data_IF_396041252421
#
_entry.id   IF_396041252421
#
_cell.length_a   1.000
_cell.length_b   1.000
_cell.length_c   1.000
_cell.angle_alpha   90.00
_cell.angle_beta   90.00
_cell.angle_gamma   90.00
#
_symmetry.space_group_name_H-M   'P 1'
#
loop_
_entity.id
_entity.type
_entity.pdbx_description
1 polymer ?
#
# COMPACT_ATOMS: atom_id res chain seq x y z
N UNK A 1 20.78 -26.10 5.41
CA UNK A 1 21.39 -25.02 4.31
C UNK A 1 21.84 -23.72 5.05
N UNK A 2 23.05 -23.31 4.39
CA UNK A 2 23.67 -21.83 5.07
C UNK A 2 22.92 -20.75 4.43
N UNK A 3 22.34 -19.42 5.42
CA UNK A 3 21.88 -18.82 4.68
C UNK A 3 22.71 -17.44 4.16
N UNK A 4 22.16 -16.54 3.03
CA UNK A 4 22.66 -16.09 2.28
C UNK A 4 23.36 -15.01 3.40
N UNK A 5 25.01 -14.64 2.91
CA UNK A 5 26.12 -13.87 3.62
C UNK A 5 25.21 -12.34 3.56
N UNK A 6 25.71 -11.20 4.81
CA UNK A 6 25.24 -10.37 4.66
C UNK A 6 25.29 -9.54 3.67
N UNK A 7 27.02 -9.10 3.03
CA UNK A 7 27.63 -8.72 2.18
C UNK A 7 26.87 -8.90 1.09
N UNK A 8 26.95 -10.21 0.37
CA UNK A 8 26.38 -10.93 -0.39
C UNK A 8 24.89 -10.44 -1.03
N UNK A 9 24.51 -10.97 0.08
CA UNK A 9 22.84 -9.81 0.20
C UNK A 9 22.69 -8.91 -0.14
N UNK A 10 23.33 -7.82 0.28
CA UNK A 10 23.82 -6.21 0.10
C UNK A 10 23.75 -6.07 -1.21
N UNK A 11 24.46 -6.57 -1.72
CA UNK A 11 25.12 -6.44 -3.14
C UNK A 11 24.31 -6.85 -4.01
N UNK A 12 23.41 -7.85 -3.70
CA UNK A 12 22.32 -8.13 -4.81
C UNK A 12 21.01 -7.24 -5.10
N UNK A 13 21.21 -6.89 -3.55
CA UNK A 13 20.09 -5.66 -3.47
C UNK A 13 20.42 -3.97 -3.95
N UNK A 14 21.53 -3.81 -3.97
CA UNK A 14 22.11 -2.98 -4.98
C UNK A 14 22.58 -2.97 -6.12
N UNK A 15 22.21 -4.15 -6.88
CA UNK A 15 22.55 -4.89 -8.22
C UNK A 15 21.98 -6.18 -8.68
N UNK A 16 20.61 -6.15 -8.92
CA UNK A 16 19.48 -7.53 -8.97
C UNK A 16 19.95 -7.74 -9.94
N UNK A 17 20.84 -7.27 -11.61
CA UNK A 17 21.19 -7.84 -12.40
C UNK A 17 22.48 -8.93 -12.11
N UNK A 18 23.30 -9.18 -11.31
CA UNK A 18 24.40 -10.06 -10.75
C UNK A 18 23.76 -11.74 -9.96
N UNK A 19 22.14 -11.60 -10.12
CA UNK A 19 21.66 -12.65 -9.53
C UNK A 19 21.46 -13.86 -10.41
N UNK A 20 21.91 -15.30 -9.80
CA UNK A 20 22.14 -16.23 -10.49
C UNK A 20 20.83 -17.22 -9.66
N UNK A 21 20.78 -18.65 -10.21
CA UNK A 21 19.93 -19.44 -10.05
C UNK A 21 20.48 -20.23 -9.21
N UNK A 22 21.93 -20.37 -8.78
CA UNK A 22 22.45 -20.98 -7.73
C UNK A 22 22.33 -20.37 -6.65
N UNK A 23 22.03 -19.41 -5.82
CA UNK A 23 21.94 -18.67 -4.73
C UNK A 23 19.85 -19.27 -4.25
N UNK A 24 19.17 -19.60 -5.73
CA UNK A 24 18.01 -19.77 -4.67
C UNK A 24 17.75 -20.70 -3.39
N UNK A 25 18.76 -21.80 -3.04
CA UNK A 25 18.70 -22.47 -2.09
C UNK A 25 19.12 -21.62 -0.88
N UNK A 26 19.95 -20.77 -1.09
CA UNK A 26 20.10 -19.80 0.23
C UNK A 26 19.23 -18.89 0.21
N UNK A 27 18.64 -18.29 -0.54
CA UNK A 27 17.44 -17.20 -0.56
C UNK A 27 16.26 -18.13 0.17
N UNK A 28 15.97 -19.11 0.33
CA UNK A 28 14.85 -20.06 0.25
C UNK A 28 15.56 -20.43 2.42
N UNK A 29 16.46 -20.38 2.10
CA UNK A 29 17.10 -20.73 3.76
C UNK A 29 16.64 -19.66 4.59
N UNK A 30 17.42 -17.75 4.15
CA UNK A 30 17.11 -16.88 4.57
C UNK A 30 15.77 -16.40 4.54
N UNK A 31 14.88 -17.02 3.78
CA UNK A 31 13.38 -16.55 3.66
C UNK A 31 12.79 -17.13 5.39
N UNK A 32 13.35 -19.04 5.62
CA UNK A 32 12.31 -19.52 6.15
C UNK A 32 13.42 -18.93 7.65
N UNK A 33 14.56 -18.34 7.86
CA UNK A 33 14.96 -17.67 8.93
C UNK A 33 14.15 -16.37 9.05
N UNK A 34 13.93 -15.28 8.40
CA UNK A 34 13.64 -14.29 8.14
C UNK A 34 12.15 -14.02 7.18
N UNK A 35 11.25 -14.60 7.61
CA UNK A 35 9.85 -14.25 6.90
C UNK A 35 9.25 -13.13 6.49
N UNK A 36 9.92 -12.38 7.35
CA UNK A 36 9.36 -10.87 7.32
C UNK A 36 10.04 -9.92 6.09
N UNK A 37 11.08 -10.87 5.67
CA UNK A 37 12.56 -10.12 4.71
C UNK A 37 11.99 -9.73 3.27
N UNK A 38 10.52 -8.70 3.44
CA UNK A 38 9.71 -8.94 1.70
C UNK A 38 11.38 -8.58 0.65
N UNK A 39 12.16 -7.94 0.50
CA UNK A 39 13.20 -8.51 -0.64
C UNK A 39 14.11 -9.48 -0.78
N UNK A 40 13.81 -10.20 0.15
CA UNK A 40 14.28 -11.70 -0.06
C UNK A 40 13.17 -12.31 -1.14
N UNK A 41 12.10 -12.14 -0.87
CA UNK A 41 11.39 -12.59 -1.64
C UNK A 41 11.58 -12.34 -3.27
N UNK A 42 11.50 -11.22 -3.48
CA UNK A 42 11.49 -10.16 -4.19
C UNK A 42 12.80 -10.65 -5.44
N UNK A 43 13.90 -10.90 -4.11
CA UNK A 43 14.96 -11.67 -5.06
C UNK A 43 15.01 -13.01 -5.32
N UNK A 44 14.04 -13.87 -4.53
CA UNK A 44 13.72 -15.49 -5.35
C UNK A 44 13.04 -15.40 -6.01
N UNK A 45 12.02 -14.71 -6.66
CA UNK A 45 11.01 -14.60 -7.76
C UNK A 45 11.64 -13.60 -9.10
N UNK A 46 13.08 -13.10 -8.75
CA UNK A 46 13.94 -12.91 -10.06
C UNK A 46 15.16 -14.16 -10.30
N UNK A 47 15.67 -14.32 -9.20
CA UNK A 47 16.42 -15.59 -9.20
C UNK A 47 15.66 -17.27 -9.89
N UNK A 48 14.10 -17.38 -9.61
CA UNK A 48 13.58 -18.09 -10.14
C UNK A 48 13.41 -17.90 -12.05
N UNK A 49 13.06 -16.30 -12.44
CA UNK A 49 13.18 -16.42 -13.65
C UNK A 49 14.29 -16.58 -14.75
N UNK A 50 15.44 -16.88 -13.49
CA UNK A 50 16.85 -17.28 -14.53
C UNK A 50 16.01 -18.49 -14.73
N UNK A 51 16.28 -19.28 -13.79
CA UNK A 51 16.08 -21.03 -13.66
C UNK A 51 14.82 -21.57 -14.66
N UNK A 52 14.03 -21.14 -14.62
CA UNK A 52 12.80 -21.29 -15.54
C UNK A 52 11.68 -20.94 -15.33
N UNK A 53 10.37 -21.66 -16.22
CA UNK A 53 9.00 -21.45 -16.16
C UNK A 53 8.22 -21.57 -14.68
N UNK A 54 8.61 -23.07 -14.39
CA UNK A 54 7.91 -23.60 -13.35
C UNK A 54 7.93 -23.22 -11.79
N UNK A 55 9.37 -22.67 -11.56
CA UNK A 55 9.34 -22.40 -10.07
C UNK A 55 9.69 -20.38 -10.01
N UNK A 56 9.31 -20.01 -11.47
CA UNK A 56 8.61 -18.41 -11.40
C UNK A 56 7.15 -18.67 -11.06
N UNK A 57 6.17 -19.73 -11.53
CA UNK A 57 5.02 -19.70 -11.41
C UNK A 57 4.97 -19.61 -10.01
N UNK A 58 5.69 -20.57 -9.12
CA UNK A 58 5.66 -20.76 -7.56
C UNK A 58 5.87 -19.51 -7.02
N UNK A 59 7.18 -19.00 -6.96
CA UNK A 59 7.44 -17.54 -6.42
C UNK A 59 7.07 -16.64 -6.60
N UNK A 60 6.88 -16.17 -7.67
CA UNK A 60 6.11 -14.86 -8.54
C UNK A 60 4.89 -14.71 -7.48
N UNK A 61 3.99 -15.60 -7.54
CA UNK A 61 2.71 -14.92 -6.70
C UNK A 61 3.42 -14.77 -5.23
N UNK A 62 4.14 -15.29 -4.39
CA UNK A 62 4.68 -15.36 -3.60
C UNK A 62 5.03 -14.20 -2.95
N UNK A 63 5.98 -13.72 -3.95
CA UNK A 63 6.89 -12.12 -3.98
C UNK A 63 6.11 -11.22 -4.24
N UNK A 64 4.99 -11.43 -5.06
CA UNK A 64 3.66 -10.25 -4.92
C UNK A 64 3.11 -10.18 -4.20
N UNK A 65 2.85 -11.68 -2.97
CA UNK A 65 2.04 -10.86 -1.72
C UNK A 65 2.96 -10.15 -0.53
N UNK A 66 4.53 -10.20 -0.59
CA UNK A 66 5.37 -9.31 0.21
C UNK A 66 5.97 -8.09 -0.59
N UNK A 67 5.88 -7.95 -1.98
CA UNK A 67 6.15 -6.85 -2.14
C UNK A 67 5.68 -5.86 -2.16
N UNK A 68 6.68 -4.62 -1.91
CA UNK A 68 6.01 -3.04 -1.48
C UNK A 68 4.80 -2.68 -3.12
N UNK A 69 5.62 -3.28 -4.09
CA UNK A 69 4.86 -2.51 -5.45
C UNK A 69 5.38 -3.85 -6.68
N UNK A 70 3.59 -4.30 -6.85
CA UNK A 70 3.72 -5.10 -7.65
C UNK A 70 4.03 -4.88 -8.84
N UNK A 71 3.96 -3.61 -9.88
CA UNK A 71 5.01 -3.19 -10.50
C UNK A 71 6.36 -3.43 -10.89
N UNK A 72 6.99 -2.81 -9.55
CA UNK A 72 8.35 -2.78 -9.51
C UNK A 72 8.76 -4.15 -9.26
N UNK A 73 8.33 -4.91 -8.76
CA UNK A 73 8.39 -6.76 -8.88
C UNK A 73 8.69 -7.18 -10.38
N UNK A 74 7.14 -6.80 -10.84
CA UNK A 74 7.34 -7.43 -12.45
C UNK A 74 8.26 -6.61 -13.29
N UNK A 75 8.60 -5.50 -12.85
CA UNK A 75 10.02 -4.94 -13.72
C UNK A 75 11.33 -5.61 -13.30
N UNK A 76 11.26 -5.99 -12.27
CA UNK A 76 12.94 -6.50 -11.91
C UNK A 76 12.67 -8.09 -12.44
N UNK A 77 11.33 -8.62 -11.91
CA UNK A 77 11.25 -10.10 -12.67
C UNK A 77 11.27 -10.18 -14.43
N UNK A 78 10.52 -9.22 -15.15
CA UNK A 78 10.66 -9.56 -16.77
C UNK A 78 10.68 -8.29 -17.33
N UNK A 79 11.59 -7.14 -16.71
CA UNK A 79 12.71 -5.76 -17.61
C UNK A 79 14.06 -6.48 -17.59
N UNK A 80 14.85 -6.66 -18.33
CA UNK A 80 16.31 -6.70 -17.75
C UNK A 80 16.89 -5.09 -17.35
N UNK A 81 15.96 -4.16 -16.69
CA UNK A 81 16.49 -3.00 -16.94
C UNK A 81 17.26 -2.34 -15.80
N UNK A 82 18.09 -1.78 -16.25
CA UNK A 82 18.95 -0.91 -15.51
C UNK A 82 18.33 0.64 -14.55
N UNK A 83 17.10 0.34 -14.17
CA UNK A 83 16.50 0.74 -13.78
C UNK A 83 16.95 1.20 -12.13
N UNK A 84 17.39 0.72 -11.65
CA UNK A 84 17.60 0.62 -9.88
C UNK A 84 18.97 1.66 -9.87
N UNK A 85 19.64 1.85 -11.06
CA UNK A 85 20.98 2.91 -10.60
C UNK A 85 20.68 4.37 -10.41
N UNK A 86 19.28 4.31 -11.08
CA UNK A 86 18.66 6.31 -9.92
C UNK A 86 19.04 5.94 -8.58
N UNK A 87 20.32 6.07 -8.26
CA UNK A 87 20.89 5.93 -6.83
C UNK A 87 19.66 7.21 -5.72
N UNK A 88 18.27 6.94 -5.35
CA UNK A 88 17.98 8.21 -4.69
C UNK A 88 18.90 8.66 -3.66
N UNK A 89 19.73 9.68 -4.01
CA UNK A 89 20.48 10.60 -2.94
C UNK A 89 19.23 11.21 -2.37
N UNK A 90 19.26 9.83 -0.64
CA UNK A 90 18.65 9.88 0.70
C UNK A 90 18.51 11.58 0.88
N UNK A 91 20.03 12.68 0.51
CA UNK A 91 20.40 13.43 1.05
C UNK A 91 19.80 14.91 0.31
N UNK A 92 19.76 14.74 -0.55
CA UNK A 92 18.66 15.38 -1.90
C UNK A 92 17.19 15.74 -1.28
N UNK A 93 16.48 14.13 -0.91
CA UNK A 93 15.13 13.93 -0.61
C UNK A 93 15.15 14.91 0.47
N UNK A 94 15.76 14.67 1.36
CA UNK A 94 15.59 14.95 2.95
C UNK A 94 15.97 16.53 2.89
N UNK A 95 16.72 17.20 1.63
CA UNK A 95 16.99 18.62 1.72
C UNK A 95 15.91 19.30 1.39
N UNK A 96 14.61 18.66 0.01
CA UNK A 96 13.65 19.12 -0.04
C UNK A 96 12.36 19.01 0.40
N UNK A 97 12.64 18.15 1.72
CA UNK A 97 11.53 18.43 2.74
C UNK A 97 11.78 19.34 3.78
N UNK A 98 13.14 19.75 4.02
CA UNK A 98 13.60 21.34 4.51
C UNK A 98 12.98 22.53 4.20
N UNK A 99 12.59 22.15 2.73
CA UNK A 99 11.94 23.86 1.87
C UNK A 99 10.63 23.98 3.07
N UNK A 100 10.47 24.90 3.45
CA UNK A 100 8.82 25.99 4.37
C UNK A 100 7.94 25.41 3.10
N UNK A 101 7.25 24.79 3.14
CA UNK A 101 5.92 24.51 3.10
C UNK A 101 5.11 25.95 3.01
N UNK A 102 5.20 26.73 2.02
CA UNK A 102 4.36 28.59 2.06
C UNK A 102 2.85 27.36 2.27
N UNK A 103 2.08 27.57 2.83
CA UNK A 103 0.66 27.47 3.21
C UNK A 103 -0.04 28.15 2.14
N UNK A 104 -0.66 27.14 0.54
CA UNK A 104 -1.35 27.76 -0.09
C UNK A 104 -2.22 27.02 0.03
N UNK A 105 -3.55 27.48 0.48
CA UNK A 105 -4.90 27.21 0.58
C UNK A 105 -5.26 26.53 -0.74
N UNK A 106 -5.78 24.97 -0.50
CA UNK A 106 -5.83 24.14 -0.95
C UNK A 106 -7.38 24.00 -2.03
N UNK A 107 -8.04 25.32 -1.67
CA UNK A 107 -9.22 25.85 -2.53
C UNK A 107 -9.35 26.18 -3.65
N UNK A 108 -7.92 26.91 -3.58
CA UNK A 108 -8.26 27.90 -4.59
C UNK A 108 -8.12 26.92 -6.32
N UNK A 109 -7.24 26.36 -6.16
CA UNK A 109 -6.86 24.68 -7.32
C UNK A 109 -8.38 24.51 -8.31
N UNK A 110 -8.92 23.89 -7.56
CA UNK A 110 -10.28 23.20 -8.16
C UNK A 110 -10.93 24.37 -9.18
N UNK A 111 -10.83 25.34 -8.99
CA UNK A 111 -12.18 26.45 -9.21
C UNK A 111 -11.29 26.73 -10.66
N UNK A 112 -10.30 27.00 -10.92
CA UNK A 112 -9.79 27.38 -12.19
C UNK A 112 -9.56 26.02 -13.54
N UNK A 113 -9.84 25.00 -12.98
CA UNK A 113 -9.54 24.14 -14.16
C UNK A 113 -10.94 23.81 -14.53
N UNK A 114 -12.00 24.14 -14.12
CA UNK A 114 -13.27 24.40 -14.19
C UNK A 114 -14.14 24.81 -15.82
N UNK A 115 -13.34 26.18 -16.01
CA UNK A 115 -13.64 26.86 -16.87
C UNK A 115 -13.08 27.00 -18.42
N UNK A 116 -12.86 25.60 -18.72
CA UNK A 116 -12.20 25.83 -20.24
C UNK A 116 -13.67 24.70 -20.52
N UNK A 117 -14.03 25.40 -21.62
CA UNK A 117 -15.83 25.44 -22.64
C UNK A 117 -14.97 23.76 -23.35
N UNK A 118 -15.33 22.97 -23.09
CA UNK A 118 -15.01 22.17 -23.97
C UNK A 118 -16.12 22.55 -25.44
N UNK A 119 -15.09 22.67 -26.39
CA UNK A 119 -15.20 22.77 -28.01
C UNK A 119 -15.31 21.27 -28.08
N UNK A 120 -16.73 21.03 -28.88
CA UNK A 120 -16.29 19.68 -29.53
C UNK A 120 -15.53 19.75 -30.87
N UNK A 121 -14.19 19.07 -30.91
CA UNK A 121 -13.49 19.21 -31.73
C UNK A 121 -14.05 17.69 -32.33
N UNK A 122 -14.75 18.00 -33.92
CA UNK A 122 -14.92 16.82 -34.42
C UNK A 122 -13.90 15.94 -34.86
N UNK A 123 -12.90 15.31 -34.15
CA UNK A 123 -11.97 14.12 -34.77
C UNK A 123 -12.74 12.66 -35.63
N UNK A 124 -12.03 12.75 -36.29
CA UNK A 124 -12.72 11.34 -36.78
C UNK A 124 -11.95 10.64 -36.46
N UNK A 125 -12.47 9.75 -35.58
CA UNK A 125 -12.28 8.93 -34.62
C UNK A 125 -11.71 7.26 -35.25
N UNK A 126 -10.65 6.48 -35.40
CA UNK A 126 -10.02 5.54 -36.19
C UNK A 126 -11.68 4.65 -36.06
N UNK A 127 -11.22 3.47 -36.58
CA UNK A 127 -12.10 2.28 -36.97
C UNK A 127 -12.17 1.51 -35.12
N UNK A 128 -10.97 1.40 -35.13
CA UNK A 128 -10.71 0.74 -33.93
C UNK A 128 -10.48 1.70 -32.04
N UNK A 129 -11.01 2.67 -32.87
CA UNK A 129 -11.28 3.33 -31.37
C UNK A 129 -12.43 3.64 -31.08
N UNK A 130 -13.40 3.63 -32.38
CA UNK A 130 -15.09 2.96 -32.33
C UNK A 130 -15.39 1.64 -31.67
N UNK A 131 -14.06 0.84 -32.36
CA UNK A 131 -14.75 -0.40 -31.35
C UNK A 131 -14.22 -0.68 -29.89
N UNK A 132 -13.57 0.39 -29.93
CA UNK A 132 -13.01 0.39 -28.05
C UNK A 132 -13.91 1.20 -27.12
N UNK A 133 -14.47 2.63 -28.02
CA UNK A 133 -15.48 3.08 -27.43
C UNK A 133 -16.98 2.04 -27.41
N UNK A 134 -17.82 1.10 -28.06
CA UNK A 134 -18.50 0.31 -28.24
C UNK A 134 -18.08 -0.65 -27.02
N UNK A 135 -16.84 -1.19 -27.10
CA UNK A 135 -17.25 -2.16 -26.03
C UNK A 135 -16.89 -1.07 -24.49
N UNK A 136 -17.11 -0.53 -24.43
CA UNK A 136 -16.77 0.58 -23.25
C UNK A 136 -18.01 0.71 -22.86
N UNK A 137 -18.64 1.32 -23.27
CA UNK A 137 -20.21 1.44 -23.78
C UNK A 137 -21.13 0.42 -23.52
N UNK A 138 -20.97 -0.63 -24.04
CA UNK A 138 -21.50 -2.20 -23.67
C UNK A 138 -21.04 -2.69 -22.18
N UNK A 139 -20.12 -2.22 -21.52
CA UNK A 139 -19.58 -2.80 -20.26
C UNK A 139 -20.62 -1.66 -19.46
N UNK A 140 -20.29 -0.49 -19.30
CA UNK A 140 -20.81 0.67 -18.49
C UNK A 140 -22.36 0.22 -18.55
N UNK A 141 -23.14 -0.22 -19.89
CA UNK A 141 -24.80 -0.76 -19.74
C UNK A 141 -24.75 -1.68 -19.09
N UNK A 142 -23.84 -2.80 -19.33
CA UNK A 142 -23.91 -4.29 -19.09
C UNK A 142 -24.33 -4.22 -17.04
N UNK A 143 -23.06 -3.17 -16.76
CA UNK A 143 -23.08 -3.07 -15.45
C UNK A 143 -22.52 -4.45 -14.45
N UNK A 144 -21.82 -5.66 -15.21
CA UNK A 144 -21.55 -6.84 -14.29
C UNK A 144 -21.01 -6.39 -12.83
N UNK A 145 -22.01 -6.85 -12.09
CA UNK A 145 -21.79 -7.52 -10.75
C UNK A 145 -21.03 -8.45 -10.76
N UNK A 146 -20.09 -8.34 -10.12
CA UNK A 146 -19.24 -9.81 -10.17
C UNK A 146 -19.66 -10.68 -8.27
N UNK A 147 -20.64 -11.24 -8.77
CA UNK A 147 -21.01 -12.22 -7.88
C UNK A 147 -20.38 -12.70 -6.79
N UNK A 148 -20.36 -12.68 -5.23
CA UNK A 148 -19.32 -13.74 -5.03
C UNK A 148 -19.68 -14.92 -5.34
N UNK A 149 -18.62 -15.88 -5.52
CA UNK A 149 -19.21 -17.33 -5.19
C UNK A 149 -18.68 -17.41 -3.61
N UNK A 150 -20.03 -18.02 -3.38
CA UNK A 150 -20.64 -18.51 -2.34
C UNK A 150 -19.66 -19.86 -2.12
N UNK A 151 -18.53 -19.70 -1.68
CA UNK A 151 -17.65 -21.57 -1.80
C UNK A 151 -18.06 -21.18 -0.47
N UNK A 152 -18.72 -22.81 -0.38
CA UNK A 152 -19.03 -23.75 0.87
C UNK A 152 -17.94 -24.45 1.31
N UNK A 153 -17.03 -23.08 1.92
CA UNK A 153 -16.17 -23.14 2.98
C UNK A 153 -16.92 -22.79 4.27
N UNK A 154 -16.77 -23.83 5.06
CA UNK A 154 -17.21 -23.70 6.33
C UNK A 154 -16.47 -22.06 6.90
N UNK A 155 -17.01 -21.29 7.78
CA UNK A 155 -16.46 -20.15 8.10
C UNK A 155 -15.59 -20.50 9.18
N UNK A 156 -14.05 -20.63 8.53
CA UNK A 156 -12.90 -20.66 9.55
C UNK A 156 -13.01 -19.82 10.75
N UNK A 157 -13.70 -20.01 11.97
CA UNK A 157 -13.60 -19.25 13.43
C UNK A 157 -12.19 -18.51 13.64
N UNK A 158 -11.65 -18.22 13.29
CA UNK A 158 -10.42 -18.06 13.21
C UNK A 158 -10.89 -17.13 14.57
N UNK A 159 -10.63 -17.60 16.15
CA UNK A 159 -10.28 -16.81 17.37
C UNK A 159 -9.09 -16.18 17.32
N UNK A 160 -9.64 -14.76 16.60
CA UNK A 160 -8.90 -13.72 16.80
C UNK A 160 -8.78 -12.76 18.32
N UNK A 161 -9.12 -13.65 19.74
CA UNK A 161 -9.04 -13.13 20.85
C UNK A 161 -7.39 -13.12 21.30
N UNK A 162 -7.12 -14.19 21.13
CA UNK A 162 -5.88 -14.75 21.20
C UNK A 162 -4.52 -14.32 20.70
N UNK A 163 -4.88 -13.40 19.75
CA UNK A 163 -4.08 -12.29 18.85
C UNK A 163 -3.85 -11.20 19.23
N UNK A 164 -4.69 -10.82 19.85
CA UNK A 164 -5.21 -9.30 20.36
C UNK A 164 -4.77 -9.18 21.57
N UNK A 165 -4.33 -10.22 22.70
CA UNK A 165 -3.45 -10.40 23.76
C UNK A 165 -2.34 -10.71 23.63
N UNK A 166 -1.84 -9.35 24.84
CA UNK A 166 -0.10 -9.17 25.20
C UNK A 166 0.78 -8.75 24.59
N UNK A 167 0.31 -7.69 23.94
CA UNK A 167 1.28 -6.97 23.17
C UNK A 167 1.06 -5.15 23.27
N UNK A 168 1.30 -5.25 25.05
CA UNK A 168 0.97 -3.87 25.56
C UNK A 168 0.08 -3.47 26.18
N UNK A 169 -0.14 -3.30 27.28
CA UNK A 169 -1.35 -2.20 27.82
C UNK A 169 -1.29 -0.65 27.36
N UNK A 170 -0.87 -0.85 26.21
CA UNK A 170 -1.20 1.02 25.79
C UNK A 170 -2.21 0.55 24.85
N UNK A 171 -3.51 1.05 25.07
CA UNK A 171 -4.45 0.97 24.38
C UNK A 171 -4.32 1.84 22.66
N UNK A 172 -4.50 1.70 21.57
CA UNK A 172 -4.28 2.81 20.90
C UNK A 172 -5.27 3.68 20.99
N UNK A 173 -4.88 5.05 21.67
CA UNK A 173 -4.94 6.27 21.65
C UNK A 173 -4.63 7.30 20.31
N UNK A 174 -5.30 7.11 19.50
CA UNK A 174 -4.83 8.51 18.31
C UNK A 174 -6.36 8.82 18.14
N UNK A 175 -6.26 10.01 16.97
CA UNK A 175 -7.28 10.83 16.71
C UNK A 175 -7.71 9.76 15.58
N UNK A 176 -7.57 9.13 14.56
CA UNK A 176 -7.66 8.25 13.71
C UNK A 176 -9.11 7.08 14.15
N UNK A 177 -8.32 6.74 15.50
CA UNK A 177 -8.99 5.44 16.19
C UNK A 177 -10.17 6.00 16.93
N UNK A 178 -10.36 7.20 17.35
CA UNK A 178 -11.64 7.99 17.62
C UNK A 178 -12.68 8.71 16.82
N UNK A 179 -12.11 8.69 15.41
CA UNK A 179 -13.29 8.84 14.04
C UNK A 179 -13.49 7.53 13.71
N UNK A 180 -12.73 6.48 13.64
CA UNK A 180 -13.23 5.24 13.76
C UNK A 180 -14.61 4.94 14.60
N UNK A 181 -14.30 5.12 16.02
CA UNK A 181 -15.37 4.76 16.98
C UNK A 181 -16.35 5.17 16.84
N UNK A 182 -16.31 6.91 15.97
CA UNK A 182 -17.62 7.50 16.08
C UNK A 182 -18.79 6.92 14.57
N UNK A 183 -18.04 6.58 13.85
CA UNK A 183 -18.37 5.99 12.56
C UNK A 183 -19.06 4.65 13.68
N UNK A 184 -18.82 3.79 13.91
CA UNK A 184 -18.90 2.81 14.17
C UNK A 184 -20.31 2.97 15.70
N UNK A 185 -21.06 4.29 16.03
CA UNK A 185 -21.70 4.82 16.72
C UNK A 185 -21.44 4.44 18.27
N UNK A 186 -19.62 4.53 18.57
CA UNK A 186 -19.70 3.77 19.65
C UNK A 186 -19.17 5.04 20.26
N UNK A 187 -19.83 6.44 20.60
CA UNK A 187 -20.03 8.02 20.95
C UNK A 187 -18.67 8.10 22.35
N UNK A 188 -19.28 7.27 23.37
CA UNK A 188 -19.37 7.17 24.20
C UNK A 188 -17.17 7.00 25.15
N UNK A 189 -16.88 5.54 23.98
CA UNK A 189 -15.81 5.25 23.58
C UNK A 189 -14.75 6.36 23.22
N UNK A 190 -15.08 6.97 21.98
CA UNK A 190 -15.02 7.97 21.33
C UNK A 190 -14.27 9.88 22.51
N UNK A 191 -15.13 9.50 22.96
CA UNK A 191 -15.51 10.90 24.16
C UNK A 191 -14.22 10.40 25.25
N UNK A 192 -13.89 9.23 25.55
CA UNK A 192 -12.84 9.08 26.67
C UNK A 192 -11.31 9.11 25.87
N UNK A 193 -11.18 8.44 24.32
CA UNK A 193 -9.99 8.85 23.70
C UNK A 193 -9.82 10.33 23.70
N UNK A 194 -10.89 10.86 23.38
CA UNK A 194 -10.22 12.53 23.03
C UNK A 194 -10.20 13.14 24.29
N UNK A 195 -10.59 12.71 25.49
CA UNK A 195 -10.21 13.26 26.94
C UNK A 195 -8.72 12.95 27.06
N UNK A 196 -8.46 11.37 26.95
CA UNK A 196 -7.05 10.96 26.95
C UNK A 196 -5.85 11.84 26.03
N UNK A 197 -6.39 12.01 24.49
CA UNK A 197 -5.49 12.97 23.67
C UNK A 197 -5.22 13.95 24.23
N UNK A 198 -6.21 14.93 25.25
CA UNK A 198 -5.93 16.53 25.77
C UNK A 198 -4.60 15.86 26.71
N UNK A 199 -4.69 15.05 27.04
CA UNK A 199 -3.62 14.99 28.30
C UNK A 199 -2.08 14.55 27.09
N UNK A 200 -2.23 13.70 26.25
CA UNK A 200 -1.14 12.97 25.74
C UNK A 200 -0.63 13.99 24.69
N UNK A 201 -1.56 15.04 24.46
CA UNK A 201 -0.95 16.02 22.76
C UNK A 201 -1.52 17.58 23.59
N UNK A 202 -1.26 18.22 24.43
CA UNK A 202 -1.35 19.30 25.24
C UNK A 202 -1.30 20.84 23.86
N UNK A 203 -0.62 20.49 23.49
CA UNK A 203 -0.57 21.53 21.65
C UNK A 203 -2.09 21.70 21.30
N UNK A 204 -2.48 20.25 20.81
CA UNK A 204 -3.86 20.25 20.34
C UNK A 204 -4.79 20.20 20.99
N UNK A 205 -5.10 20.47 22.57
CA UNK A 205 -6.11 20.99 23.49
C UNK A 205 -7.36 20.91 23.24
N UNK A 206 -7.12 22.81 22.23
CA UNK A 206 -7.94 23.11 22.23
C UNK A 206 -9.32 22.97 21.13
N UNK A 207 -8.08 21.65 20.37
CA UNK A 207 -9.08 21.04 18.69
C UNK A 207 -9.58 20.19 19.51
N UNK A 208 -9.11 19.14 20.19
CA UNK A 208 -10.13 18.11 21.37
C UNK A 208 -10.94 18.66 21.73
N UNK A 209 -10.91 19.70 22.02
CA UNK A 209 -12.78 20.51 23.10
C UNK A 209 -13.31 21.13 22.25
N UNK A 210 -12.84 21.57 21.21
CA UNK A 210 -14.19 21.95 20.08
C UNK A 210 -14.43 20.37 19.70
N UNK A 211 -13.82 18.77 19.34
CA UNK A 211 -14.39 17.85 19.21
C UNK A 211 -15.52 17.17 20.33
N UNK A 212 -15.16 17.32 21.39
CA UNK A 212 -15.91 16.94 22.43
C UNK A 212 -17.27 17.81 22.40
N UNK A 213 -17.29 19.12 21.98
CA UNK A 213 -18.68 19.81 22.70
C UNK A 213 -19.06 19.70 21.47
N UNK A 214 -18.92 19.30 20.16
CA UNK A 214 -19.64 18.90 18.69
C UNK A 214 -19.90 17.50 19.13
N UNK A 215 -19.48 16.37 19.75
CA UNK A 215 -20.03 14.95 20.15
C UNK A 215 -21.00 15.56 21.38
N UNK A 216 -20.73 16.10 22.41
CA UNK A 216 -21.93 16.31 23.36
C UNK A 216 -23.24 16.92 22.99
N UNK A 217 -22.73 17.67 22.22
CA UNK A 217 -24.64 18.07 21.11
C UNK A 217 -24.98 17.00 20.57
N UNK A 218 -24.50 16.46 19.99
CA UNK A 218 -24.95 15.04 18.86
C UNK A 218 -25.68 13.86 19.96
N UNK A 219 -25.27 14.17 21.21
CA UNK A 219 -25.75 12.87 22.00
C UNK A 219 -27.39 13.22 22.83
N UNK A 220 -27.65 14.61 22.73
CA UNK A 220 -29.18 15.11 23.26
C UNK A 220 -30.11 15.21 21.97
#
# INVERSE_FOLDING_TARGET
>A
MAIIEKEAFSQLVKRPSGINADIIPQLEATIKAFPYCQISYSLLAKASSLAGTEKLEETRPRAAAYALSRIALQQLVESNTERYDATVNIEEAIEALEKPLAEHNNEVVLTELVTEEIVPAQQQKSEEQKKQQQIIEGFMKKNPRIIRQENNLEAVSIDLSGRVAESGSGSIETEAFAKILLRQGKIEKAIDLYQKLILKKPEKSNYFAKKLSELYSDVK
#
